data_IF_473609117223
#
_entry.id   IF_473609117223
#
_cell.length_a   1.000
_cell.length_b   1.000
_cell.length_c   1.000
_cell.angle_alpha   90.00
_cell.angle_beta   90.00
_cell.angle_gamma   90.00
#
_symmetry.space_group_name_H-M   'P 1'
#
loop_
_entity.id
_entity.type
_entity.pdbx_description
1 polymer ?
#
# COMPACT_ATOMS: atom_id res chain seq x y z
N UNK A 1 -31.33 11.57 2.31
CA UNK A 1 -30.15 12.20 2.28
C UNK A 1 -30.06 12.58 4.59
N UNK A 2 -28.48 12.77 4.72
CA UNK A 2 -28.44 12.65 6.13
C UNK A 2 -28.97 14.13 6.30
N UNK A 3 -29.93 14.64 7.39
CA UNK A 3 -30.24 15.45 8.15
C UNK A 3 -29.38 16.32 8.61
N UNK A 4 -29.02 17.50 8.64
CA UNK A 4 -28.46 18.30 9.35
C UNK A 4 -28.18 18.29 10.57
N UNK A 5 -29.19 17.78 11.32
CA UNK A 5 -29.31 17.07 12.83
C UNK A 5 -28.20 16.19 13.04
N UNK A 6 -28.39 14.81 11.95
CA UNK A 6 -28.01 14.06 12.63
C UNK A 6 -26.29 13.48 11.80
N UNK A 7 -25.99 14.55 11.18
CA UNK A 7 -24.41 15.65 10.78
C UNK A 7 -23.83 16.02 12.59
N UNK A 8 -24.44 16.87 12.94
CA UNK A 8 -24.57 17.49 14.36
C UNK A 8 -23.99 16.43 15.37
N UNK A 9 -24.84 15.77 15.27
CA UNK A 9 -25.17 14.30 16.44
C UNK A 9 -23.91 13.43 16.05
N UNK A 10 -23.43 12.66 14.60
CA UNK A 10 -22.33 12.26 14.08
C UNK A 10 -20.88 13.17 14.69
N UNK A 11 -20.85 14.20 14.27
CA UNK A 11 -19.32 14.33 15.39
C UNK A 11 -19.45 14.25 15.94
N UNK A 12 -20.15 14.40 17.22
CA UNK A 12 -20.50 14.62 18.96
C UNK A 12 -20.30 13.34 19.02
N UNK A 13 -20.84 11.94 18.20
CA UNK A 13 -20.47 10.52 18.84
C UNK A 13 -19.09 10.52 18.37
N UNK A 14 -18.76 10.41 17.00
CA UNK A 14 -17.49 10.57 16.71
C UNK A 14 -16.22 10.55 17.96
N UNK A 15 -16.05 11.99 18.34
CA UNK A 15 -15.53 12.56 19.26
C UNK A 15 -15.67 11.46 20.23
N UNK A 16 -16.26 11.34 21.02
CA UNK A 16 -16.68 10.28 22.25
C UNK A 16 -16.16 9.35 21.55
N UNK A 17 -16.59 8.06 20.78
CA UNK A 17 -15.63 6.80 20.35
C UNK A 17 -14.02 6.85 20.03
N UNK A 18 -13.83 8.29 19.13
CA UNK A 18 -12.64 7.79 18.00
C UNK A 18 -11.48 7.36 19.38
N UNK A 19 -10.81 7.79 20.02
CA UNK A 19 -9.64 6.84 21.02
C UNK A 19 -10.25 5.76 21.41
N UNK A 20 -10.77 4.87 21.52
CA UNK A 20 -11.66 3.96 21.08
C UNK A 20 -12.06 2.85 20.25
N UNK A 21 -12.30 3.52 19.24
CA UNK A 21 -12.43 2.85 17.60
C UNK A 21 -10.32 2.66 17.35
N UNK A 22 -9.73 3.81 17.52
CA UNK A 22 -8.33 4.26 17.18
C UNK A 22 -7.58 2.75 18.21
N UNK A 23 -8.07 2.71 19.29
CA UNK A 23 -7.47 1.28 20.13
C UNK A 23 -8.22 0.42 19.60
N UNK A 24 -8.89 0.23 19.48
CA UNK A 24 -9.81 -1.22 18.93
C UNK A 24 -8.96 -1.58 17.41
N UNK A 25 -8.93 -0.91 16.45
CA UNK A 25 -8.62 -1.00 14.93
C UNK A 25 -6.23 -1.10 15.20
N UNK A 26 -5.85 -0.74 16.00
CA UNK A 26 -4.77 -0.74 16.69
C UNK A 26 -4.31 -2.55 16.78
N UNK A 27 -5.62 -2.86 17.32
CA UNK A 27 -5.54 -4.36 17.41
C UNK A 27 -4.98 -5.49 16.33
N UNK A 28 -5.00 -4.92 15.22
CA UNK A 28 -5.11 -5.23 13.70
C UNK A 28 -4.06 -4.77 13.18
N UNK A 29 -3.79 -3.71 13.24
CA UNK A 29 -2.73 -2.80 12.43
C UNK A 29 -1.84 -2.39 13.29
N UNK A 30 -0.55 -2.36 12.54
CA UNK A 30 0.66 -1.94 13.13
C UNK A 30 1.05 -0.43 12.94
N UNK A 31 0.43 0.03 11.98
CA UNK A 31 0.71 1.56 11.97
C UNK A 31 -0.12 2.12 12.23
N UNK A 32 -0.20 3.69 12.49
CA UNK A 32 -1.23 4.82 13.35
C UNK A 32 -2.37 5.06 12.09
N UNK A 33 -1.53 5.50 10.79
CA UNK A 33 -2.15 6.20 9.59
C UNK A 33 -3.04 4.83 9.27
N UNK A 34 -2.74 3.25 9.28
CA UNK A 34 -3.59 2.33 8.77
C UNK A 34 -4.51 2.51 9.74
N UNK A 35 -4.37 2.71 10.87
CA UNK A 35 -6.05 2.50 12.11
C UNK A 35 -6.44 4.00 11.58
N UNK A 36 -6.46 5.20 11.57
CA UNK A 36 -7.05 6.21 11.36
C UNK A 36 -7.77 6.59 9.77
N UNK A 37 -7.48 5.72 8.99
CA UNK A 37 -7.90 5.33 7.67
C UNK A 37 -9.08 4.20 7.92
N UNK A 38 -8.47 2.99 8.84
CA UNK A 38 -9.39 1.82 9.29
C UNK A 38 -10.99 2.98 9.87
N UNK A 39 -10.80 3.81 11.17
CA UNK A 39 -11.55 4.54 11.44
C UNK A 39 -12.35 5.33 11.06
N UNK A 40 -11.86 5.79 9.75
CA UNK A 40 -12.71 6.90 8.81
C UNK A 40 -13.51 6.52 7.93
N UNK A 41 -13.13 5.53 7.34
CA UNK A 41 -14.21 4.74 6.65
C UNK A 41 -14.96 3.77 7.32
N UNK A 42 -14.91 3.24 8.18
CA UNK A 42 -15.62 2.87 9.37
C UNK A 42 -17.16 3.79 9.95
N UNK A 43 -16.38 4.96 10.16
CA UNK A 43 -17.08 6.30 10.52
C UNK A 43 -18.28 6.87 9.35
N UNK A 44 -17.37 7.11 8.43
CA UNK A 44 -18.38 7.02 7.25
C UNK A 44 -19.74 5.83 6.52
N UNK A 45 -19.53 4.78 6.95
CA UNK A 45 -20.54 3.82 6.82
C UNK A 45 -21.71 3.99 7.89
N UNK A 46 -20.82 4.21 9.22
CA UNK A 46 -22.04 3.97 10.47
C UNK A 46 -23.07 5.45 10.55
N UNK A 47 -22.44 6.46 9.73
CA UNK A 47 -23.36 8.04 9.23
C UNK A 47 -24.20 7.54 8.46
N UNK A 48 -24.17 6.79 7.70
CA UNK A 48 -25.13 6.02 6.83
C UNK A 48 -26.16 5.57 7.64
N UNK A 49 -25.94 4.85 9.02
CA UNK A 49 -26.86 4.15 9.74
C UNK A 49 -27.01 5.21 10.71
N UNK A 50 -27.00 6.13 10.90
CA UNK A 50 -27.14 6.64 12.38
C UNK A 50 -28.88 6.81 13.06
N UNK A 51 -30.01 6.90 12.31
CA UNK A 51 -31.00 6.61 12.96
C UNK A 51 -31.13 5.57 13.31
N UNK A 52 -30.53 4.32 12.77
CA UNK A 52 -30.53 2.88 13.89
C UNK A 52 -29.54 3.27 14.81
N UNK A 53 -28.37 4.00 14.92
CA UNK A 53 -27.35 4.36 16.18
C UNK A 53 -27.68 4.94 17.24
N UNK A 54 -27.95 6.51 17.41
CA UNK A 54 -28.87 7.14 17.76
C UNK A 54 -29.50 6.42 18.77
N UNK A 55 -30.62 5.30 18.64
CA UNK A 55 -31.58 5.09 19.69
C UNK A 55 -30.84 4.19 20.72
N UNK A 56 -30.14 3.34 19.85
CA UNK A 56 -29.59 1.95 20.88
C UNK A 56 -28.40 2.69 22.21
N UNK A 57 -29.02 2.27 23.22
CA UNK A 57 -28.62 2.43 23.85
C UNK A 57 -27.25 1.80 25.21
N UNK A 58 -26.37 2.69 25.83
CA UNK A 58 -25.50 1.76 26.27
C UNK A 58 -25.90 0.51 27.22
N UNK A 59 -24.58 -0.76 27.20
CA UNK A 59 -23.56 -0.49 26.32
C UNK A 59 -23.84 -1.17 24.89
N UNK A 60 -25.32 -2.08 24.41
CA UNK A 60 -25.32 -2.16 23.21
C UNK A 60 -24.79 -1.07 22.06
N UNK A 61 -24.69 0.04 21.98
CA UNK A 61 -24.16 1.09 21.13
C UNK A 61 -23.05 1.13 21.33
N UNK A 62 -22.24 0.95 21.69
CA UNK A 62 -20.47 0.63 22.11
C UNK A 62 -20.20 -0.85 21.81
N UNK A 63 -20.90 -1.58 21.92
CA UNK A 63 -20.19 -3.08 21.68
C UNK A 63 -20.73 -3.20 19.83
N UNK A 64 -21.81 -2.37 19.37
CA UNK A 64 -21.81 -2.31 17.71
C UNK A 64 -21.08 -1.53 17.11
N UNK A 65 -20.39 0.00 17.64
CA UNK A 65 -19.83 0.57 17.09
C UNK A 65 -18.35 -0.25 16.65
N UNK A 66 -17.87 -1.04 17.62
CA UNK A 66 -16.86 -1.85 18.34
C UNK A 66 -16.29 -2.86 17.48
N UNK A 67 -17.53 -3.44 16.82
CA UNK A 67 -17.71 -4.66 16.23
C UNK A 67 -17.91 -4.21 14.53
N UNK A 68 -17.93 -2.86 14.14
CA UNK A 68 -18.20 -2.54 13.28
C UNK A 68 -16.58 -2.10 12.85
N UNK A 69 -15.65 -1.61 13.74
CA UNK A 69 -14.55 -1.35 13.23
C UNK A 69 -13.84 -2.34 13.51
N UNK A 70 -14.31 -3.51 14.30
CA UNK A 70 -13.05 -4.63 13.72
C UNK A 70 -13.66 -5.50 12.53
N UNK A 71 -14.63 -5.36 12.13
CA UNK A 71 -15.53 -5.94 10.91
C UNK A 71 -14.23 -5.15 9.38
N UNK A 72 -14.17 -3.85 10.03
CA UNK A 72 -13.45 -3.00 9.03
C UNK A 72 -12.60 -3.07 8.90
N UNK A 73 -11.38 -3.32 10.01
CA UNK A 73 -10.16 -3.72 10.09
C UNK A 73 -10.24 -4.78 9.71
N UNK A 74 -10.74 -5.91 9.65
CA UNK A 74 -10.07 -7.31 8.85
C UNK A 74 -10.43 -7.15 7.48
N UNK A 75 -11.54 -6.61 7.04
CA UNK A 75 -11.79 -6.10 5.55
C UNK A 75 -10.42 -4.97 5.30
N UNK A 76 -9.70 -4.05 5.79
CA UNK A 76 -9.09 -3.58 5.42
C UNK A 76 -7.49 -3.89 5.11
N UNK A 77 -7.27 -5.10 5.96
CA UNK A 77 -6.80 -6.49 6.07
C UNK A 77 -6.54 -7.43 4.63
N UNK A 78 -7.82 -7.64 4.52
CA UNK A 78 -8.26 -8.07 3.05
C UNK A 78 -7.80 -7.56 1.65
N UNK A 79 -8.37 -6.40 2.11
CA UNK A 79 -8.07 -5.95 1.17
C UNK A 79 -7.02 -5.68 0.36
N UNK A 80 -5.70 -5.16 1.43
CA UNK A 80 -4.52 -5.25 1.50
C UNK A 80 -3.83 -6.27 0.95
N UNK A 81 -4.44 -7.32 1.61
CA UNK A 81 -3.57 -8.92 1.24
C UNK A 81 -4.09 -9.30 -0.44
N UNK A 82 -5.20 -8.78 -0.40
CA UNK A 82 -5.62 -9.28 -2.15
C UNK A 82 -5.26 -8.55 -3.06
N UNK A 83 -4.96 -6.64 -2.51
CA UNK A 83 -3.64 -6.48 -3.51
C UNK A 83 -2.21 -6.68 -3.36
N UNK A 84 -2.07 -7.18 -2.19
CA UNK A 84 -0.59 -7.71 -2.11
C UNK A 84 -0.50 -9.23 -3.05
N UNK A 85 -1.83 -9.72 -3.14
CA UNK A 85 -2.00 -10.91 -4.19
C UNK A 85 -2.02 -10.66 -5.24
N UNK A 86 -2.33 -9.49 -5.79
CA UNK A 86 -2.54 -9.21 -7.25
C UNK A 86 -1.33 -8.81 -7.77
N UNK A 87 -0.37 -7.96 -6.90
CA UNK A 87 1.16 -7.51 -6.85
C UNK A 87 1.80 -8.88 -7.08
N UNK A 88 1.04 -10.07 -6.41
CA UNK A 88 1.82 -11.04 -6.20
C UNK A 88 2.00 -12.13 -7.76
N UNK A 89 0.58 -11.97 -8.60
CA UNK A 89 0.39 -12.65 -9.78
C UNK A 89 0.53 -11.90 -10.84
N UNK A 90 0.98 -10.60 -11.13
CA UNK A 90 1.88 -9.92 -12.01
C UNK A 90 3.23 -10.48 -12.02
N UNK A 91 3.18 -11.35 -12.80
CA UNK A 91 4.40 -11.64 -13.80
C UNK A 91 5.00 -10.35 -14.48
N UNK A 92 6.33 -10.68 -15.02
CA UNK A 92 6.57 -9.74 -15.76
C UNK A 92 5.94 -9.05 -17.25
N UNK A 93 5.58 -7.91 -17.17
CA UNK A 93 4.40 -7.53 -17.64
C UNK A 93 5.00 -7.32 -19.36
N UNK A 94 4.43 -7.63 -20.13
CA UNK A 94 5.48 -7.50 -21.76
C UNK A 94 6.15 -6.01 -21.48
N UNK A 95 5.45 -4.55 -21.48
CA UNK A 95 6.30 -3.10 -20.62
C UNK A 95 7.78 -3.58 -19.75
N UNK A 96 7.45 -4.29 -19.03
CA UNK A 96 8.43 -4.78 -17.93
C UNK A 96 9.46 -5.53 -18.64
N UNK A 97 9.84 -6.03 -19.86
CA UNK A 97 10.13 -6.92 -20.86
C UNK A 97 11.27 -6.06 -22.28
N UNK A 98 10.42 -5.18 -22.39
CA UNK A 98 10.87 -4.30 -22.99
C UNK A 98 11.35 -3.36 -22.75
N UNK A 99 11.08 -2.78 -21.24
CA UNK A 99 12.27 -1.39 -20.64
C UNK A 99 13.58 -2.40 -20.16
N UNK A 100 13.18 -3.62 -20.20
CA UNK A 100 14.59 -4.38 -19.43
C UNK A 100 15.67 -4.58 -20.71
N UNK A 101 14.95 -4.84 -21.86
CA UNK A 101 15.76 -4.36 -23.01
C UNK A 101 16.14 -3.27 -23.28
N UNK A 102 16.03 -2.14 -23.01
CA UNK A 102 16.33 -0.97 -23.50
C UNK A 102 17.60 -0.40 -22.08
N UNK A 103 17.52 -0.58 -20.94
CA UNK A 103 18.23 -0.88 -20.48
C UNK A 103 19.95 -1.69 -20.44
N UNK A 104 19.18 -2.74 -21.27
CA UNK A 104 20.54 -3.87 -21.39
C UNK A 104 20.95 -3.04 -23.05
N UNK A 105 20.64 -1.95 -23.58
CA UNK A 105 21.15 -1.75 -24.65
C UNK A 105 22.30 -0.53 -24.81
N UNK A 106 23.48 -0.68 -25.48
CA UNK A 106 24.97 -0.65 -25.05
C UNK A 106 24.63 1.20 -24.79
N UNK A 107 23.68 1.89 -25.34
CA UNK A 107 23.85 3.40 -24.90
C UNK A 107 23.45 3.37 -23.39
N UNK A 108 22.61 2.66 -22.86
CA UNK A 108 22.56 2.60 -21.51
C UNK A 108 23.43 2.23 -20.40
N UNK A 109 24.43 1.33 -21.10
CA UNK A 109 24.76 0.12 -20.35
C UNK A 109 26.02 0.99 -18.95
N UNK A 110 26.89 1.74 -19.57
CA UNK A 110 27.93 2.40 -18.66
C UNK A 110 27.37 4.02 -17.59
N UNK A 111 25.87 4.19 -17.98
CA UNK A 111 24.94 5.24 -17.21
C UNK A 111 24.18 4.01 -16.43
N UNK A 112 23.72 3.06 -16.58
CA UNK A 112 23.23 2.02 -15.88
C UNK A 112 24.15 1.47 -14.52
N UNK A 113 25.10 1.57 -15.05
CA UNK A 113 26.15 0.77 -13.78
C UNK A 113 26.58 1.93 -13.04
N UNK A 114 26.31 3.39 -13.72
CA UNK A 114 26.25 4.47 -12.43
C UNK A 114 25.14 4.55 -11.85
N UNK A 115 24.31 4.50 -12.12
CA UNK A 115 22.62 4.39 -11.69
C UNK A 115 22.59 3.41 -10.80
N UNK A 116 23.04 2.04 -11.23
CA UNK A 116 22.81 1.26 -10.02
C UNK A 116 23.59 1.56 -8.96
N UNK A 117 24.50 2.04 -8.83
CA UNK A 117 25.08 2.70 -7.41
C UNK A 117 24.66 3.57 -6.47
N UNK A 118 23.82 4.48 -7.42
CA UNK A 118 22.75 5.63 -6.86
C UNK A 118 21.35 4.38 -5.89
N UNK A 119 20.94 3.44 -6.17
CA UNK A 119 19.83 2.89 -5.96
C UNK A 119 20.02 2.00 -4.28
N UNK A 120 19.06 1.93 -3.47
CA UNK A 120 19.35 1.05 -2.83
C UNK A 120 19.72 -0.25 -2.82
N UNK A 121 20.27 -1.14 -1.84
CA UNK A 121 21.46 -2.36 -1.80
C UNK A 121 20.35 -2.85 -2.67
N UNK A 122 18.71 -3.59 -2.02
CA UNK A 122 18.05 -4.62 -2.56
C UNK A 122 17.36 -4.46 -3.58
N UNK A 123 17.32 -2.68 -4.09
CA UNK A 123 16.64 -2.62 -5.03
C UNK A 123 18.12 -2.64 -6.49
N UNK A 124 19.06 -2.25 -6.44
CA UNK A 124 20.04 -3.10 -7.32
C UNK A 124 19.89 -4.11 -7.77
N UNK A 125 19.98 -5.00 -6.33
CA UNK A 125 20.46 -6.55 -6.96
C UNK A 125 19.40 -6.84 -7.77
N UNK A 126 17.88 -6.24 -7.66
CA UNK A 126 16.66 -6.79 -7.89
C UNK A 126 17.16 -6.91 -9.61
N UNK A 127 17.84 -5.80 -10.06
CA UNK A 127 17.74 -4.96 -11.11
C UNK A 127 18.52 -5.67 -11.88
N UNK A 128 20.02 -5.69 -11.08
CA UNK A 128 20.85 -6.63 -11.80
C UNK A 128 20.20 -8.31 -12.17
N UNK A 129 19.62 -9.21 -10.87
CA UNK A 129 19.16 -10.22 -11.20
C UNK A 129 18.43 -10.26 -12.27
N UNK A 130 16.87 -9.22 -12.47
CA UNK A 130 16.21 -9.02 -13.93
C UNK A 130 16.79 -9.17 -14.93
N UNK A 131 17.90 -8.33 -15.33
CA UNK A 131 18.50 -8.32 -16.65
C UNK A 131 19.26 -9.50 -16.71
N UNK A 132 20.24 -10.42 -16.04
CA UNK A 132 20.12 -11.67 -15.91
C UNK A 132 19.23 -13.04 -16.05
N UNK A 133 17.72 -12.34 -16.26
CA UNK A 133 16.78 -13.04 -16.73
C UNK A 133 16.16 -14.19 -15.69
N UNK A 134 16.78 -14.04 -14.49
CA UNK A 134 16.47 -14.35 -12.98
C UNK A 134 14.07 -14.09 -12.96
N UNK A 135 13.93 -15.25 -12.96
CA UNK A 135 12.43 -15.24 -12.34
C UNK A 135 12.07 -14.34 -10.98
N UNK A 136 11.50 -13.76 -10.61
CA UNK A 136 11.26 -13.11 -9.35
C UNK A 136 11.04 -14.23 -7.93
N UNK A 137 10.86 -15.52 -8.37
CA UNK A 137 11.51 -16.34 -7.29
C UNK A 137 12.71 -17.05 -7.41
N UNK A 138 12.99 -16.92 -8.01
CA UNK A 138 14.90 -17.34 -7.89
C UNK A 138 15.80 -15.99 -6.95
N UNK A 139 15.08 -14.84 -8.02
CA UNK A 139 15.70 -13.77 -6.92
C UNK A 139 15.79 -13.65 -5.37
N UNK A 140 14.01 -14.23 -5.33
CA UNK A 140 13.33 -13.90 -3.94
C UNK A 140 14.50 -15.13 -3.11
N UNK A 141 14.62 -16.00 -3.58
CA UNK A 141 15.45 -17.10 -2.78
C UNK A 141 17.07 -16.85 -2.55
N UNK A 142 17.55 -16.27 -3.84
CA UNK A 142 19.22 -15.88 -3.74
C UNK A 142 18.98 -14.13 -2.84
N UNK A 143 18.17 -13.92 -2.65
CA UNK A 143 18.11 -12.64 -1.45
C UNK A 143 17.50 -13.19 0.01
N UNK A 144 17.25 -14.39 0.10
CA UNK A 144 16.15 -14.80 1.37
C UNK A 144 15.24 -13.62 1.75
N UNK A 145 14.53 -13.35 0.43
CA UNK A 145 13.29 -12.49 0.94
C UNK A 145 12.02 -12.85 0.13
N UNK A 146 11.08 -12.31 0.23
CA UNK A 146 9.65 -12.68 -0.37
C UNK A 146 9.00 -12.65 -1.66
N UNK A 147 8.57 -13.03 -2.68
CA UNK A 147 8.44 -12.62 -4.25
C UNK A 147 7.79 -11.28 -4.13
N UNK A 148 7.08 -11.20 -3.28
CA UNK A 148 6.50 -10.02 -3.26
C UNK A 148 7.52 -8.84 -2.61
N UNK A 149 8.72 -8.64 -2.02
CA UNK A 149 9.48 -7.88 -1.46
C UNK A 149 10.26 -7.32 -2.74
N UNK A 150 10.52 -8.68 -3.50
CA UNK A 150 11.53 -8.53 -4.81
C UNK A 150 10.72 -7.69 -5.80
N UNK A 151 9.37 -7.62 -6.04
CA UNK A 151 8.68 -7.01 -6.88
C UNK A 151 8.12 -5.36 -6.44
N UNK A 152 8.57 -5.16 -5.07
CA UNK A 152 8.39 -4.07 -4.66
C UNK A 152 9.91 -3.76 -4.74
N UNK A 153 10.67 -4.16 -4.52
CA UNK A 153 12.09 -3.40 -5.04
C UNK A 153 12.30 -3.01 -6.50
N UNK A 154 12.10 -4.22 -7.12
CA UNK A 154 11.86 -3.98 -8.58
C UNK A 154 10.86 -2.63 -9.25
N UNK A 155 9.98 -2.21 -8.94
CA UNK A 155 8.52 -1.56 -8.82
C UNK A 155 9.67 0.15 -8.36
N UNK A 156 10.29 -0.03 -7.31
CA UNK A 156 10.87 1.18 -6.70
C UNK A 156 12.09 1.61 -7.70
N UNK A 157 12.94 0.50 -7.74
CA UNK A 157 14.47 0.52 -8.82
C UNK A 157 13.86 1.12 -10.22
N UNK A 158 12.89 0.73 -10.74
CA UNK A 158 12.50 1.05 -12.24
C UNK A 158 11.98 2.56 -11.75
N UNK A 159 10.81 2.80 -10.95
CA UNK A 159 10.37 4.39 -10.66
C UNK A 159 11.71 5.20 -10.27
N UNK A 160 13.07 5.06 -9.77
CA UNK A 160 14.20 5.56 -9.81
C UNK A 160 15.18 5.91 -10.90
N UNK A 161 15.10 4.71 -11.70
CA UNK A 161 15.90 4.61 -12.84
C UNK A 161 15.08 5.69 -13.74
N UNK A 162 14.21 5.13 -14.11
CA UNK A 162 13.14 6.49 -15.04
C UNK A 162 13.35 7.68 -14.65
N UNK A 163 13.57 8.45 -13.28
CA UNK A 163 13.59 9.85 -13.27
C UNK A 163 14.88 9.50 -13.42
N UNK A 164 16.03 9.28 -12.90
CA UNK A 164 17.57 9.69 -13.11
C UNK A 164 17.75 9.84 -14.75
N UNK A 165 17.29 8.90 -15.60
CA UNK A 165 17.09 8.55 -17.21
C UNK A 165 17.04 10.18 -17.39
N UNK A 166 15.54 10.40 -17.50
CA UNK A 166 15.00 11.39 -17.36
C UNK A 166 15.71 12.69 -16.95
N UNK A 167 16.29 12.91 -16.04
CA UNK A 167 16.86 14.19 -15.57
C UNK A 167 18.29 13.93 -16.29
N UNK A 168 19.16 12.86 -16.46
CA UNK A 168 20.39 12.78 -17.15
C UNK A 168 19.86 13.32 -18.44
N UNK A 169 19.08 12.63 -19.31
CA UNK A 169 18.85 13.13 -20.92
C UNK A 169 18.42 14.17 -20.92
N UNK A 170 17.87 15.27 -19.85
CA UNK A 170 17.67 16.77 -19.85
C UNK A 170 18.87 17.69 -19.71
N UNK A 171 20.70 17.11 -19.52
CA UNK A 171 21.53 17.61 -19.14
C UNK A 171 22.42 17.34 -20.24
N UNK A 172 22.06 16.26 -21.49
CA UNK A 172 22.67 16.34 -22.45
C UNK A 172 22.01 17.69 -23.58
N UNK A 173 20.84 17.80 -23.29
CA UNK A 173 20.40 18.53 -24.27
C UNK A 173 20.55 20.22 -24.21
#
# INVERSE_FOLDING_TARGET
>A
MISASNLRTGAQLFEQYYAAMIKRARRYVSDVYDAEDIVSDCWVALLLRMEQLIPMKEPVRTAYIMTSVENASIDFLRKRKRRQRIVEEMEISDADAEYLQELDSLEYQDLLATLLKQLPPYEAKVVEYKLMKYTSSEIAEKLSVSSASVRVYWMRAKGRLQKYIQVFGLLES
#
